data_IF_049336299810
#
_entry.id   IF_049336299810
#
_cell.length_a   1.000
_cell.length_b   1.000
_cell.length_c   1.000
_cell.angle_alpha   90.00
_cell.angle_beta   90.00
_cell.angle_gamma   90.00
#
_symmetry.space_group_name_H-M   'P 1'
#
loop_
_entity.id
_entity.type
_entity.pdbx_description
1 polymer ?
#
# COMPACT_ATOMS: atom_id res chain seq x y z
N UNK A 1 6.28 13.38 30.39
CA UNK A 1 6.81 11.60 29.26
C UNK A 1 5.90 10.31 29.48
N UNK A 2 5.54 9.95 28.62
CA UNK A 2 5.25 8.19 28.93
C UNK A 2 4.92 8.43 26.85
N UNK A 3 5.43 6.92 26.55
CA UNK A 3 5.09 6.05 27.27
C UNK A 3 6.13 4.43 26.53
N UNK A 4 6.07 3.87 28.09
CA UNK A 4 7.16 2.74 27.89
C UNK A 4 6.84 1.45 28.97
N UNK A 5 5.31 1.68 29.67
CA UNK A 5 4.95 0.62 30.99
C UNK A 5 4.01 -0.63 30.25
N UNK A 6 4.18 -1.02 29.43
CA UNK A 6 4.01 -2.31 28.81
C UNK A 6 3.94 -3.48 29.18
N UNK A 7 5.64 -3.75 28.61
CA UNK A 7 6.13 -4.98 28.84
C UNK A 7 6.70 -5.10 30.27
N UNK A 8 6.83 -4.32 31.02
CA UNK A 8 7.06 -5.02 32.47
C UNK A 8 6.50 -6.22 33.36
N UNK A 9 5.32 -5.79 33.33
CA UNK A 9 4.54 -6.59 34.41
C UNK A 9 3.62 -7.75 33.56
N UNK A 10 4.19 -8.24 32.58
CA UNK A 10 4.18 -9.48 32.04
C UNK A 10 5.24 -10.52 32.35
N UNK A 11 6.64 -10.04 32.65
CA UNK A 11 7.46 -11.10 32.98
C UNK A 11 7.46 -11.11 34.44
N UNK A 12 6.55 -10.17 35.67
CA UNK A 12 6.51 -10.63 36.82
C UNK A 12 5.50 -11.18 37.41
N UNK A 13 4.45 -11.16 36.48
CA UNK A 13 2.98 -11.84 36.45
C UNK A 13 3.06 -13.74 36.05
N UNK A 14 4.27 -13.69 34.88
CA UNK A 14 4.60 -15.00 34.21
C UNK A 14 5.39 -15.59 35.38
N UNK A 15 6.78 -15.04 35.94
CA UNK A 15 7.18 -15.88 36.89
C UNK A 15 6.45 -15.61 38.15
N UNK A 16 5.57 -15.64 38.72
CA UNK A 16 4.89 -15.96 39.78
C UNK A 16 4.00 -17.04 39.96
N UNK A 17 3.39 -17.23 38.48
CA UNK A 17 2.69 -18.56 38.05
C UNK A 17 3.77 -19.98 38.02
N UNK A 18 5.00 -19.35 38.10
CA UNK A 18 5.61 -20.65 38.05
C UNK A 18 6.52 -20.79 39.44
N UNK A 19 6.48 -19.95 40.26
CA UNK A 19 6.89 -19.82 42.20
C UNK A 19 5.98 -20.65 42.44
N UNK A 20 4.82 -20.44 42.21
CA UNK A 20 3.52 -21.19 42.79
C UNK A 20 3.46 -22.78 42.76
N UNK A 21 3.48 -23.29 41.40
CA UNK A 21 3.04 -24.83 40.79
C UNK A 21 3.94 -25.63 41.36
N UNK A 22 5.70 -25.12 41.68
CA UNK A 22 6.71 -26.11 42.21
C UNK A 22 6.47 -26.57 44.13
N UNK A 23 6.35 -25.71 44.63
CA UNK A 23 5.89 -25.53 46.00
C UNK A 23 4.60 -26.63 46.32
N UNK A 24 3.11 -26.32 45.37
CA UNK A 24 2.20 -27.35 45.68
C UNK A 24 2.34 -28.33 44.55
N UNK A 25 2.69 -28.49 43.67
CA UNK A 25 3.06 -30.13 43.39
C UNK A 25 3.90 -31.29 44.21
N UNK A 26 4.98 -30.42 44.97
CA UNK A 26 5.66 -31.15 46.03
C UNK A 26 5.04 -32.07 46.83
N UNK A 27 4.68 -30.73 47.67
CA UNK A 27 3.71 -30.60 49.30
C UNK A 27 2.59 -30.96 49.25
N UNK A 28 1.80 -30.80 47.79
CA UNK A 28 0.26 -31.08 47.63
C UNK A 28 0.13 -32.53 47.34
N UNK A 29 0.84 -32.99 46.44
CA UNK A 29 0.36 -34.55 45.67
C UNK A 29 1.24 -35.46 45.64
N UNK A 30 2.24 -35.52 46.42
CA UNK A 30 3.44 -36.55 46.55
C UNK A 30 4.42 -36.59 45.89
N UNK A 31 4.79 -36.08 44.23
CA UNK A 31 5.11 -37.31 43.53
C UNK A 31 6.52 -36.36 43.80
N UNK A 32 7.26 -37.88 42.72
CA UNK A 32 8.79 -37.55 42.96
C UNK A 32 9.41 -36.44 42.14
N UNK A 33 10.67 -35.55 42.29
CA UNK A 33 11.04 -34.65 42.04
C UNK A 33 11.50 -34.77 40.39
N UNK A 34 11.52 -35.99 39.96
CA UNK A 34 11.98 -36.14 38.53
C UNK A 34 11.28 -35.88 37.61
N UNK A 35 9.60 -36.38 38.17
CA UNK A 35 8.29 -36.07 37.28
C UNK A 35 8.19 -34.39 36.95
N UNK A 36 8.77 -33.87 38.20
CA UNK A 36 7.93 -32.11 38.37
C UNK A 36 9.03 -31.27 37.98
N UNK A 37 10.22 -31.39 37.23
CA UNK A 37 11.50 -30.94 36.63
C UNK A 37 10.85 -31.00 35.19
N UNK A 38 10.52 -31.86 34.40
CA UNK A 38 9.76 -31.99 33.16
C UNK A 38 8.60 -31.65 32.90
N UNK A 39 7.80 -31.46 34.28
CA UNK A 39 6.26 -30.88 33.78
C UNK A 39 6.38 -29.36 33.93
N UNK A 40 7.31 -28.87 34.15
CA UNK A 40 7.62 -27.74 35.33
C UNK A 40 8.59 -26.71 33.75
N UNK A 41 9.26 -27.58 33.12
CA UNK A 41 10.04 -26.91 31.69
C UNK A 41 9.12 -26.99 31.05
N UNK A 42 8.09 -28.19 30.96
CA UNK A 42 7.32 -27.91 29.46
C UNK A 42 6.16 -26.83 29.78
N UNK A 43 5.80 -26.72 31.48
CA UNK A 43 4.86 -25.35 31.11
C UNK A 43 5.67 -24.59 31.22
N UNK A 44 6.93 -23.91 31.28
CA UNK A 44 7.86 -23.09 31.61
C UNK A 44 7.74 -22.50 29.99
N UNK A 45 8.57 -23.54 28.67
CA UNK A 45 8.49 -23.61 27.70
C UNK A 45 7.08 -23.59 26.88
N UNK A 46 6.12 -23.60 27.36
CA UNK A 46 4.78 -23.93 26.67
C UNK A 46 4.25 -22.28 27.24
N UNK A 47 4.35 -21.84 28.31
CA UNK A 47 3.94 -19.95 28.23
C UNK A 47 4.90 -19.24 27.74
N UNK A 48 6.58 -19.45 27.40
CA UNK A 48 7.36 -19.07 26.97
C UNK A 48 6.72 -18.72 25.44
N UNK A 49 6.50 -19.61 25.00
CA UNK A 49 5.85 -19.83 23.63
C UNK A 49 4.63 -19.21 23.12
N UNK A 50 3.58 -19.57 24.06
CA UNK A 50 2.34 -18.70 24.03
C UNK A 50 2.56 -17.07 24.22
N UNK A 51 3.36 -16.72 25.44
CA UNK A 51 3.90 -15.48 24.88
C UNK A 51 4.84 -15.26 24.51
N UNK A 52 4.96 -15.82 23.05
CA UNK A 52 6.22 -15.59 22.11
C UNK A 52 5.74 -14.15 21.58
N UNK A 53 6.88 -12.71 21.43
CA UNK A 53 6.12 -11.61 21.10
C UNK A 53 5.29 -11.54 20.00
N UNK A 54 4.63 -11.14 19.84
CA UNK A 54 3.29 -11.29 19.17
C UNK A 54 4.09 -10.36 17.94
N UNK A 55 5.05 -9.37 18.11
CA UNK A 55 5.54 -8.71 17.09
C UNK A 55 6.42 -9.44 15.96
N UNK A 56 6.98 -10.40 16.32
CA UNK A 56 7.64 -11.59 15.34
C UNK A 56 6.74 -11.91 14.19
N UNK A 57 5.38 -12.38 14.67
CA UNK A 57 4.61 -13.20 13.80
C UNK A 57 3.62 -11.85 13.00
N UNK A 58 3.23 -10.45 13.58
CA UNK A 58 2.74 -9.55 12.86
C UNK A 58 4.12 -8.93 12.15
N UNK A 59 5.12 -9.01 11.87
CA UNK A 59 6.34 -8.49 11.18
C UNK A 59 6.68 -9.46 9.80
N UNK A 60 6.60 -10.79 10.14
CA UNK A 60 6.53 -11.83 9.00
C UNK A 60 4.95 -11.98 8.41
N UNK A 61 3.85 -11.38 8.96
CA UNK A 61 2.46 -11.45 8.34
C UNK A 61 2.48 -10.09 7.46
N UNK A 62 2.86 -8.82 7.77
CA UNK A 62 3.03 -7.61 7.25
C UNK A 62 4.32 -7.72 6.05
N UNK A 63 5.23 -8.28 6.28
CA UNK A 63 6.17 -8.42 5.30
C UNK A 63 5.06 -9.75 3.96
N UNK A 64 4.59 -10.69 4.24
CA UNK A 64 4.09 -11.56 3.11
C UNK A 64 2.56 -10.89 2.77
N UNK A 65 2.15 -10.38 3.30
CA UNK A 65 1.25 -8.69 2.76
C UNK A 65 1.54 -8.39 1.96
N UNK A 66 2.57 -7.63 2.32
CA UNK A 66 3.22 -6.60 1.17
C UNK A 66 4.12 -7.48 -0.02
N UNK A 67 4.63 -8.26 -0.10
CA UNK A 67 4.84 -9.08 -1.16
C UNK A 67 3.80 -9.84 -1.97
N UNK A 68 3.01 -9.95 -1.35
CA UNK A 68 1.64 -9.93 -2.24
C UNK A 68 0.73 -9.05 -3.09
N UNK A 69 1.07 -7.97 -2.20
CA UNK A 69 0.15 -6.69 -2.67
C UNK A 69 1.50 -6.45 -3.90
N UNK A 70 2.62 -6.18 -4.22
CA UNK A 70 3.27 -6.41 -4.52
C UNK A 70 3.42 -6.84 -5.96
N UNK A 71 3.62 -8.51 -5.62
CA UNK A 71 3.24 -9.82 -6.89
C UNK A 71 1.78 -8.72 -7.18
N UNK A 72 0.72 -8.52 -7.21
CA UNK A 72 -0.47 -7.81 -7.45
C UNK A 72 -0.63 -7.14 -8.12
N UNK A 73 0.16 -6.15 -7.98
CA UNK A 73 0.66 -5.17 -8.71
C UNK A 73 0.98 -5.19 -9.81
N UNK A 74 2.64 -6.12 -9.88
CA UNK A 74 3.14 -6.41 -11.25
C UNK A 74 2.74 -6.92 -11.90
N UNK A 75 1.45 -7.86 -11.63
CA UNK A 75 0.70 -8.72 -12.51
C UNK A 75 -0.07 -7.70 -13.06
N UNK A 76 -1.08 -6.46 -12.59
CA UNK A 76 -2.18 -5.74 -13.00
C UNK A 76 -1.00 -4.70 -14.18
N UNK A 77 0.12 -4.12 -13.36
CA UNK A 77 0.63 -3.55 -14.62
C UNK A 77 1.33 -4.08 -15.97
N UNK A 78 1.34 -5.76 -15.84
CA UNK A 78 1.97 -6.36 -17.08
C UNK A 78 0.43 -6.32 -17.81
N UNK A 79 -0.39 -6.74 -17.33
CA UNK A 79 -1.88 -6.68 -17.64
C UNK A 79 -2.51 -5.53 -18.02
N UNK A 80 -2.37 -4.27 -17.79
CA UNK A 80 -2.55 -3.18 -17.95
C UNK A 80 -1.59 -2.58 -19.78
N UNK A 81 -0.26 -3.08 -19.39
CA UNK A 81 0.69 -2.71 -20.63
C UNK A 81 0.26 -3.44 -21.70
N UNK A 82 -0.24 -4.55 -21.46
CA UNK A 82 -0.79 -5.28 -22.75
C UNK A 82 -1.82 -4.93 -23.39
N UNK A 83 -2.82 -4.23 -22.57
CA UNK A 83 -4.24 -3.50 -22.98
C UNK A 83 -3.83 -1.95 -23.87
N UNK A 84 -2.82 -1.20 -23.26
CA UNK A 84 -2.25 -0.17 -23.38
C UNK A 84 -1.48 -0.44 -25.17
N UNK A 85 -0.98 -1.16 -25.06
CA UNK A 85 -0.56 -1.77 -26.45
C UNK A 85 -1.58 -1.86 -27.27
N UNK A 86 -2.65 -2.88 -27.32
CA UNK A 86 -3.45 -3.10 -27.87
C UNK A 86 -4.54 -1.55 -28.27
N UNK A 87 -4.76 -0.85 -27.12
CA UNK A 87 -5.41 0.49 -26.98
C UNK A 87 -4.78 1.31 -28.48
N UNK A 88 -3.70 1.15 -28.30
CA UNK A 88 -2.60 1.72 -29.34
C UNK A 88 -2.68 1.69 -30.52
N UNK A 89 -2.68 0.32 -31.09
CA UNK A 89 -2.37 -0.44 -32.34
C UNK A 89 -3.79 -0.23 -32.76
N UNK A 90 -5.37 -0.22 -32.04
CA UNK A 90 -6.51 0.10 -32.20
C UNK A 90 -6.65 1.60 -32.84
N UNK A 91 -5.68 2.04 -32.17
CA UNK A 91 -5.52 3.62 -32.43
C UNK A 91 -5.20 3.95 -34.24
N UNK A 92 -4.35 3.15 -34.53
CA UNK A 92 -3.87 2.95 -35.87
C UNK A 92 -4.42 2.55 -36.80
N UNK A 93 -5.60 1.53 -36.49
CA UNK A 93 -6.88 1.06 -37.29
C UNK A 93 -8.00 1.81 -37.65
N UNK A 94 -8.07 2.15 -36.45
CA UNK A 94 -9.19 3.37 -36.59
C UNK A 94 -9.24 4.61 -38.12
N UNK A 95 -10.03 4.74 -38.85
CA UNK A 95 -10.34 5.88 -40.08
C UNK A 95 -10.88 7.04 -39.40
N UNK A 96 -11.61 7.18 -38.58
CA UNK A 96 -11.77 8.42 -38.00
C UNK A 96 -10.85 9.08 -36.85
N UNK A 97 -10.42 9.97 -37.77
CA UNK A 97 -8.63 10.59 -37.12
C UNK A 97 -9.50 11.25 -35.68
N UNK A 98 -10.60 11.66 -35.09
CA UNK A 98 -11.21 11.82 -33.88
C UNK A 98 -10.91 11.01 -33.56
N UNK A 99 -11.33 9.56 -33.52
CA UNK A 99 -11.28 8.35 -32.84
C UNK A 99 -9.97 7.81 -32.51
N UNK A 100 -9.79 7.91 -33.89
CA UNK A 100 -7.77 7.52 -33.63
C UNK A 100 -6.92 8.32 -32.55
N UNK A 101 -7.22 10.05 -32.18
CA UNK A 101 -6.59 10.56 -31.71
C UNK A 101 -6.61 10.48 -30.33
N UNK A 102 -8.37 10.03 -29.92
CA UNK A 102 -8.79 10.27 -28.47
C UNK A 102 -7.97 8.47 -27.92
N UNK A 103 -8.27 7.47 -29.16
CA UNK A 103 -7.41 6.22 -28.27
C UNK A 103 -6.46 6.05 -27.86
N UNK A 104 -5.48 6.88 -29.05
CA UNK A 104 -3.80 7.29 -28.83
C UNK A 104 -3.51 7.80 -27.73
N UNK A 105 -4.91 9.20 -27.28
CA UNK A 105 -4.28 9.67 -26.01
C UNK A 105 -4.74 9.01 -24.71
N UNK A 106 -5.71 8.16 -24.87
CA UNK A 106 -5.97 7.44 -23.86
C UNK A 106 -4.97 6.39 -23.53
N UNK A 107 -4.06 5.79 -24.58
CA UNK A 107 -2.97 4.84 -24.26
C UNK A 107 -2.30 5.59 -23.22
N UNK A 108 -1.81 6.90 -23.60
CA UNK A 108 -0.61 7.47 -23.18
C UNK A 108 -0.71 8.16 -21.80
N UNK A 109 -2.10 8.24 -21.68
CA UNK A 109 -2.48 8.45 -20.47
C UNK A 109 -2.76 6.97 -19.24
N UNK A 110 -2.77 5.94 -20.16
CA UNK A 110 -3.19 4.92 -19.35
C UNK A 110 -1.62 4.12 -19.25
N UNK A 111 -0.53 4.75 -19.81
CA UNK A 111 0.84 4.36 -20.00
C UNK A 111 1.44 5.21 -18.62
N UNK A 112 1.06 6.52 -18.76
CA UNK A 112 1.16 7.45 -17.55
C UNK A 112 0.79 6.67 -16.00
N UNK A 113 -0.47 6.51 -15.98
CA UNK A 113 -1.04 5.77 -14.57
C UNK A 113 0.08 4.50 -14.30
N UNK A 114 0.05 3.88 -15.32
CA UNK A 114 0.81 2.55 -15.16
C UNK A 114 2.12 2.77 -14.25
N UNK A 115 3.04 3.35 -15.14
CA UNK A 115 4.51 4.40 -14.67
C UNK A 115 4.08 4.54 -12.91
N UNK A 116 3.31 5.42 -12.76
CA UNK A 116 3.14 6.21 -11.68
C UNK A 116 2.47 4.67 -10.32
N UNK A 117 1.98 4.21 -10.95
CA UNK A 117 1.52 3.05 -10.03
C UNK A 117 2.65 2.57 -9.62
N UNK A 118 3.61 1.61 -10.73
CA UNK A 118 5.03 1.20 -10.53
C UNK A 118 5.84 1.61 -9.43
N UNK A 119 5.58 3.08 -9.20
CA UNK A 119 6.65 4.12 -8.22
C UNK A 119 5.63 4.16 -7.29
N UNK A 120 4.73 3.84 -7.10
CA UNK A 120 3.71 4.16 -5.48
C UNK A 120 2.62 2.77 -5.86
N UNK A 121 2.70 1.32 -5.57
CA UNK A 121 2.08 0.11 -5.26
C UNK A 121 0.85 0.59 -4.25
N UNK A 122 0.86 1.75 -3.25
CA UNK A 122 0.03 1.63 -2.24
C UNK A 122 -1.49 2.16 -2.69
N UNK A 123 -1.21 3.12 -4.24
CA UNK A 123 -2.54 3.77 -5.31
C UNK A 123 -3.19 2.79 -5.67
N UNK A 124 -3.09 1.25 -5.78
CA UNK A 124 -3.44 0.61 -6.47
C UNK A 124 -5.21 0.68 -6.15
N UNK A 125 -5.57 0.77 -4.76
CA UNK A 125 -7.11 0.97 -4.43
C UNK A 125 -7.80 2.01 -5.13
N UNK A 126 -7.05 2.99 -5.49
CA UNK A 126 -7.60 4.31 -6.13
C UNK A 126 -8.24 4.30 -7.33
N UNK A 127 -7.23 3.58 -7.88
CA UNK A 127 -7.56 3.18 -9.64
C UNK A 127 -7.35 1.78 -10.19
N UNK A 128 -7.77 1.04 -8.87
CA UNK A 128 -8.14 -0.32 -9.40
C UNK A 128 -9.33 -0.52 -10.54
N UNK A 129 -10.40 0.20 -10.02
CA UNK A 129 -11.25 0.30 -11.41
C UNK A 129 -11.14 0.63 -12.37
N UNK A 130 -10.20 1.80 -12.50
CA UNK A 130 -9.56 2.33 -13.85
C UNK A 130 -9.19 0.84 -14.39
N UNK A 131 -8.29 0.24 -13.96
CA UNK A 131 -7.48 -0.69 -14.79
C UNK A 131 -8.30 -2.00 -14.87
N UNK A 132 -9.57 -1.96 -13.86
CA UNK A 132 -9.80 -3.71 -14.12
C UNK A 132 -11.51 -3.32 -14.80
N UNK A 133 -11.79 -2.01 -15.23
CA UNK A 133 -12.83 -1.87 -16.10
C UNK A 133 -12.22 -0.78 -17.30
N UNK A 134 -12.26 0.61 -16.58
CA UNK A 134 -12.15 1.64 -17.82
C UNK A 134 -11.09 1.67 -19.35
N UNK A 135 -10.13 0.74 -18.57
CA UNK A 135 -9.06 0.65 -19.63
C UNK A 135 -9.27 -0.71 -20.61
N UNK A 136 -9.73 -2.04 -19.83
CA UNK A 136 -10.25 -3.06 -21.11
C UNK A 136 -11.81 -2.41 -21.83
N UNK A 137 -12.21 -1.53 -20.99
CA UNK A 137 -13.72 -1.46 -22.00
C UNK A 137 -13.59 -0.41 -22.74
N UNK A 138 -12.28 0.50 -22.92
CA UNK A 138 -11.93 1.23 -24.10
C UNK A 138 -11.29 1.09 -25.47
N UNK A 139 -10.52 -0.44 -24.68
CA UNK A 139 -9.85 -1.37 -25.65
C UNK A 139 -10.74 -2.24 -27.01
N UNK A 140 -11.98 -2.67 -26.59
CA UNK A 140 -13.27 -2.82 -26.66
C UNK A 140 -14.02 -2.24 -27.31
N UNK A 141 -13.85 -0.84 -27.57
CA UNK A 141 -14.52 -0.22 -27.78
C UNK A 141 -14.03 0.47 -28.90
N UNK A 142 -13.02 0.65 -29.32
CA UNK A 142 -11.66 1.23 -29.97
C UNK A 142 -11.59 0.06 -30.96
N UNK A 143 -11.52 -1.35 -30.61
CA UNK A 143 -11.15 -2.62 -31.71
C UNK A 143 -12.80 -2.69 -32.36
N UNK A 144 -13.98 -2.31 -31.81
CA UNK A 144 -15.26 -2.95 -32.08
C UNK A 144 -15.63 -1.86 -33.03
N UNK A 145 -14.92 -0.28 -32.94
CA UNK A 145 -15.27 0.67 -33.83
C UNK A 145 -14.40 0.10 -35.24
N UNK A 146 -13.24 -0.22 -35.03
CA UNK A 146 -11.98 -0.38 -36.09
C UNK A 146 -12.57 -1.58 -36.90
N UNK A 147 -13.46 -2.22 -36.55
CA UNK A 147 -14.09 -3.36 -36.75
C UNK A 147 -15.81 -3.26 -38.18
N UNK A 148 -16.24 -2.07 -37.17
CA UNK A 148 -16.94 -1.36 -37.75
C UNK A 148 -17.12 -0.66 -38.65
N UNK A 149 -15.71 0.26 -38.83
CA UNK A 149 -15.31 0.95 -40.08
C UNK A 149 -14.13 0.17 -41.49
N UNK A 150 -14.20 -1.61 -40.94
CA UNK A 150 -13.57 -2.19 -42.02
C UNK A 150 -14.63 -2.71 -42.28
N UNK A 151 -16.32 -2.76 -42.55
CA UNK A 151 -17.35 -3.64 -43.19
C UNK A 151 -17.73 -2.39 -43.94
N UNK A 152 -18.46 -2.99 -45.42
CA UNK A 152 -18.25 -2.32 -46.34
C UNK A 152 -20.08 -1.77 -46.33
N UNK A 153 -20.83 -2.34 -45.56
CA UNK A 153 -22.02 -1.53 -44.86
C UNK A 153 -22.27 -1.47 -43.58
N UNK A 154 -20.61 -0.61 -42.66
CA UNK A 154 -20.90 -0.40 -41.50
C UNK A 154 -22.45 0.52 -41.62
N UNK A 155 -22.44 0.46 -39.94
CA UNK A 155 -23.50 0.97 -39.35
C UNK A 155 -23.36 2.59 -38.49
N UNK A 156 -23.15 3.91 -39.73
CA UNK A 156 -23.58 5.05 -39.03
C UNK A 156 -23.39 5.58 -37.38
N UNK A 157 -24.95 5.22 -37.48
CA UNK A 157 -25.43 5.24 -36.03
C UNK A 157 -24.73 4.45 -35.12
N UNK A 158 -24.36 2.90 -35.15
CA UNK A 158 -23.56 2.96 -34.31
C UNK A 158 -21.87 3.13 -34.04
N UNK A 159 -21.53 3.43 -35.15
CA UNK A 159 -19.75 4.31 -34.94
C UNK A 159 -20.47 5.39 -34.30
N UNK A 160 -20.83 6.27 -34.77
CA UNK A 160 -21.58 7.53 -33.50
C UNK A 160 -21.71 7.66 -32.07
N UNK A 161 -22.72 6.32 -31.21
CA UNK A 161 -22.97 6.04 -30.18
C UNK A 161 -21.12 4.93 -29.92
N UNK A 162 -20.42 4.15 -30.58
CA UNK A 162 -18.88 3.67 -30.07
C UNK A 162 -17.80 5.09 -29.82
N UNK A 163 -18.33 6.47 -30.88
CA UNK A 163 -17.32 7.45 -30.97
C UNK A 163 -17.74 8.28 -29.56
N UNK A 164 -19.44 8.25 -29.06
CA UNK A 164 -19.29 9.29 -28.06
C UNK A 164 -19.23 8.65 -26.75
N UNK A 165 -19.38 7.15 -26.55
CA UNK A 165 -18.68 6.12 -25.56
C UNK A 165 -17.45 6.62 -25.46
N UNK A 166 -16.12 6.05 -26.48
CA UNK A 166 -14.70 6.61 -26.64
C UNK A 166 -14.49 8.08 -26.26
N UNK A 167 -15.16 9.17 -26.51
CA UNK A 167 -15.29 10.66 -25.70
C UNK A 167 -15.53 10.31 -23.97
N UNK A 168 -16.38 9.69 -23.42
CA UNK A 168 -16.63 9.60 -22.19
C UNK A 168 -15.87 8.94 -21.38
N UNK A 169 -14.96 7.86 -22.11
CA UNK A 169 -14.10 7.51 -21.76
C UNK A 169 -12.58 8.19 -21.66
N UNK A 170 -12.49 8.36 -22.93
CA UNK A 170 -11.44 9.91 -22.95
C UNK A 170 -11.29 10.81 -21.64
N UNK A 171 -12.45 11.40 -21.24
CA UNK A 171 -12.52 12.51 -20.07
C UNK A 171 -12.41 11.48 -18.94
N UNK A 172 -12.64 10.12 -18.34
CA UNK A 172 -12.72 10.00 -17.78
C UNK A 172 -11.08 9.35 -17.19
N UNK A 173 -10.25 8.85 -18.46
CA UNK A 173 -8.93 8.62 -18.41
C UNK A 173 -8.39 9.97 -18.05
N UNK A 174 -8.42 11.36 -18.34
CA UNK A 174 -7.67 12.49 -17.95
C UNK A 174 -8.23 13.18 -16.53
N UNK A 175 -9.42 12.69 -16.25
CA UNK A 175 -9.57 12.66 -14.48
C UNK A 175 -8.85 11.93 -13.33
N UNK A 176 -9.24 10.40 -13.94
CA UNK A 176 -8.23 9.54 -13.03
C UNK A 176 -6.51 9.97 -13.10
N UNK A 177 -5.99 10.46 -14.27
CA UNK A 177 -4.71 10.79 -14.56
C UNK A 177 -4.36 11.86 -13.23
N UNK A 178 -5.42 12.99 -13.55
CA UNK A 178 -5.64 14.36 -12.83
C UNK A 178 -5.39 14.35 -11.05
N UNK A 179 -6.59 13.33 -11.07
CA UNK A 179 -6.51 12.76 -9.58
C UNK A 179 -5.27 12.57 -9.44
N UNK A 180 -4.42 11.41 -9.88
CA UNK A 180 -3.23 11.10 -9.66
C UNK A 180 -2.26 11.84 -9.28
N UNK A 181 -2.55 12.61 -9.92
CA UNK A 181 -1.51 14.41 -10.17
C UNK A 181 -1.54 14.75 -9.09
N UNK A 182 -3.21 15.36 -8.69
CA UNK A 182 -3.36 16.45 -7.48
C UNK A 182 -3.08 15.48 -5.73
N UNK A 183 -3.22 14.33 -5.81
CA UNK A 183 -3.18 13.59 -4.82
C UNK A 183 -1.47 13.65 -4.10
N UNK A 184 -0.43 13.48 -5.59
CA UNK A 184 0.92 13.79 -5.35
C UNK A 184 1.13 15.14 -4.89
N UNK A 185 0.31 16.13 -5.28
CA UNK A 185 1.25 17.94 -4.78
C UNK A 185 0.50 17.76 -3.26
N UNK A 186 -0.41 16.85 -2.98
CA UNK A 186 -1.44 17.62 -1.78
C UNK A 186 -0.50 16.58 -1.06
N UNK A 187 0.03 15.67 -1.40
CA UNK A 187 1.16 14.96 -0.45
C UNK A 187 2.48 15.54 -0.15
N UNK A 188 3.39 16.24 -1.05
CA UNK A 188 3.96 17.11 -1.44
C UNK A 188 4.15 18.55 -0.22
N UNK A 189 3.13 19.04 -0.26
CA UNK A 189 2.74 20.32 0.43
C UNK A 189 2.98 20.03 1.90
N UNK A 190 2.07 18.70 2.31
CA UNK A 190 2.29 18.33 3.75
C UNK A 190 3.79 17.96 4.38
N UNK A 191 4.58 17.36 3.50
CA UNK A 191 5.67 17.41 3.36
C UNK A 191 6.44 18.68 4.05
N UNK A 192 6.34 19.47 2.85
CA UNK A 192 7.00 20.80 2.99
C UNK A 192 6.42 21.47 4.22
N UNK A 193 5.68 21.55 4.75
CA UNK A 193 4.85 22.25 5.75
C UNK A 193 5.21 21.24 7.18
N UNK A 194 5.61 20.39 6.86
CA UNK A 194 6.43 19.43 7.99
C UNK A 194 7.95 19.93 7.98
N UNK A 195 8.44 19.73 6.96
CA UNK A 195 9.79 20.43 6.90
C UNK A 195 10.14 22.18 7.58
N UNK A 196 9.09 22.66 6.85
CA UNK A 196 8.90 23.71 7.33
C UNK A 196 8.88 24.02 9.05
N UNK A 197 8.31 23.30 9.63
CA UNK A 197 7.94 23.06 11.26
C UNK A 197 9.20 23.14 11.74
N UNK A 198 9.39 21.90 11.21
CA UNK A 198 10.96 21.30 11.80
C UNK A 198 11.94 22.22 11.69
N UNK A 199 12.09 22.98 10.81
CA UNK A 199 13.27 23.76 10.15
C UNK A 199 13.15 25.11 10.84
N UNK A 200 11.76 25.53 11.36
CA UNK A 200 11.70 26.38 12.75
C UNK A 200 11.80 26.20 14.17
N UNK A 201 11.69 25.05 14.48
CA UNK A 201 11.76 24.01 15.99
C UNK A 201 12.88 24.17 15.73
N UNK A 202 13.86 23.68 15.55
CA UNK A 202 15.31 23.52 15.01
C UNK A 202 16.52 24.75 15.01
N UNK A 203 15.97 25.89 14.20
CA UNK A 203 16.25 27.40 14.19
C UNK A 203 15.47 28.03 15.31
N UNK A 204 14.80 28.01 15.64
CA UNK A 204 13.66 28.85 16.99
C UNK A 204 14.40 27.92 18.34
N UNK A 205 15.09 27.23 18.22
CA UNK A 205 15.25 26.66 19.55
C UNK A 205 16.92 27.40 19.99
N UNK A 206 17.26 28.92 20.61
CA UNK A 206 18.40 29.07 20.86
C UNK A 206 18.65 28.35 22.14
N UNK A 207 19.69 27.31 22.02
CA UNK A 207 20.27 26.33 22.56
C UNK A 207 21.75 26.93 23.18
N UNK A 208 21.66 27.58 24.39
CA UNK A 208 22.51 27.06 25.38
C UNK A 208 23.74 27.97 25.12
N UNK A 209 24.47 29.25 25.03
CA UNK A 209 25.12 29.99 25.63
C UNK A 209 24.93 31.08 26.62
N UNK A 210 25.10 30.31 28.08
CA UNK A 210 25.61 30.93 28.72
C UNK A 210 25.45 30.35 30.35
N UNK A 211 25.40 28.98 30.99
CA UNK A 211 25.24 28.18 31.93
C UNK A 211 27.10 27.95 32.22
N UNK A 212 27.59 28.56 33.04
CA UNK A 212 28.79 28.48 34.14
C UNK A 212 28.69 28.88 35.45
N UNK A 213 28.75 27.71 36.40
CA UNK A 213 28.65 28.46 38.06
C UNK A 213 30.03 28.98 38.64
N UNK A 214 29.68 29.86 40.05
CA UNK A 214 30.18 29.97 40.75
C UNK A 214 31.72 29.92 40.84
N UNK A 215 32.65 30.99 41.24
CA UNK A 215 33.26 31.31 42.45
C UNK A 215 33.71 32.58 43.20
N UNK A 216 32.91 32.80 44.34
CA UNK A 216 33.48 33.68 45.52
C UNK A 216 34.64 34.80 45.60
N UNK A 217 34.42 35.63 45.92
CA UNK A 217 35.16 37.01 47.13
C UNK A 217 35.49 38.05 46.90
N UNK A 218 34.26 38.94 47.62
CA UNK A 218 34.57 39.88 48.22
C UNK A 218 33.67 40.75 49.00
#
# INVERSE_FOLDING_TARGET
>A
MDPGGANGWNHLLAGGVAALAIPAGVFGLGLPFLVVVPVALGLYLGTAFLLAPARAIDRISAERIGRAQAELVAGLIEEGETLVARLRQASGNLTSKEAARRAAHMAEIARSILDRLAQEPGRLPAIRRFLTYYLPRSVDIAEGMAVVEGQRSGDPKRLAELGEMLGKLDQAFTYYSDSFAQAQLDLLDVELKLLGRSLAEDIGSPTGLASLPQKGNS
#
